data_IF_980093272035
#
_entry.id   IF_980093272035
#
_cell.length_a   1.000
_cell.length_b   1.000
_cell.length_c   1.000
_cell.angle_alpha   90.00
_cell.angle_beta   90.00
_cell.angle_gamma   90.00
#
_symmetry.space_group_name_H-M   'P 1'
#
loop_
_entity.id
_entity.type
_entity.pdbx_description
1 polymer ?
#
# COMPACT_ATOMS: atom_id res chain seq x y z
N UNK A 1 -33.35 -33.37 -26.36
CA UNK A 1 -31.89 -32.26 -26.36
C UNK A 1 -30.98 -33.15 -25.90
N UNK A 2 -29.58 -33.84 -26.16
CA UNK A 2 -28.12 -34.20 -25.37
C UNK A 2 -27.56 -33.20 -24.94
N UNK A 3 -27.78 -33.58 -23.27
CA UNK A 3 -26.91 -33.08 -22.42
C UNK A 3 -25.38 -33.45 -22.70
N UNK A 4 -24.71 -32.21 -23.05
CA UNK A 4 -23.22 -32.22 -23.28
C UNK A 4 -22.61 -32.64 -22.16
N UNK A 5 -22.11 -33.73 -21.82
CA UNK A 5 -21.50 -34.33 -20.84
C UNK A 5 -20.20 -33.48 -20.00
N UNK A 6 -20.30 -32.84 -19.30
CA UNK A 6 -19.19 -32.59 -18.56
C UNK A 6 -19.57 -30.79 -18.34
N UNK A 7 -20.76 -30.19 -18.81
CA UNK A 7 -20.97 -28.58 -18.39
C UNK A 7 -21.28 -28.42 -16.91
N UNK A 8 -21.99 -29.41 -16.75
CA UNK A 8 -22.36 -28.97 -15.16
C UNK A 8 -21.48 -28.98 -14.18
N UNK A 9 -20.03 -29.52 -14.94
CA UNK A 9 -19.49 -30.00 -13.72
C UNK A 9 -18.22 -28.78 -13.90
N UNK A 10 -17.95 -28.04 -15.24
CA UNK A 10 -16.95 -26.80 -15.55
C UNK A 10 -18.00 -25.79 -15.28
N UNK A 11 -19.70 -25.67 -14.89
CA UNK A 11 -20.06 -24.56 -14.33
C UNK A 11 -19.86 -24.59 -13.08
N UNK A 12 -19.93 -25.54 -12.21
CA UNK A 12 -19.73 -25.95 -10.69
C UNK A 12 -18.40 -25.11 -10.13
N UNK A 13 -17.43 -25.96 -11.33
CA UNK A 13 -16.02 -25.59 -11.02
C UNK A 13 -16.02 -24.50 -11.38
N UNK A 14 -16.40 -23.10 -11.68
CA UNK A 14 -16.14 -21.74 -12.19
C UNK A 14 -16.74 -21.39 -10.90
N UNK A 15 -17.64 -21.56 -10.62
CA UNK A 15 -18.39 -21.15 -9.62
C UNK A 15 -17.70 -21.60 -8.33
N UNK A 16 -17.07 -22.62 -7.66
CA UNK A 16 -16.26 -22.68 -6.70
C UNK A 16 -14.84 -22.33 -6.90
N UNK A 17 -14.15 -21.69 -7.94
CA UNK A 17 -13.05 -21.14 -8.25
C UNK A 17 -13.80 -19.56 -7.69
N UNK A 18 -14.44 -18.92 -8.34
CA UNK A 18 -14.92 -17.49 -8.35
C UNK A 18 -14.93 -17.38 -6.40
N UNK A 19 -15.50 -17.78 -5.48
CA UNK A 19 -16.01 -17.59 -4.21
C UNK A 19 -14.56 -18.04 -3.58
N UNK A 20 -13.59 -19.30 -3.61
CA UNK A 20 -12.68 -18.83 -3.32
C UNK A 20 -11.80 -17.86 -4.02
N UNK A 21 -11.30 -17.32 -5.00
CA UNK A 21 -10.81 -16.49 -5.29
C UNK A 21 -11.13 -15.18 -4.70
N UNK A 22 -12.58 -14.62 -4.48
CA UNK A 22 -13.04 -13.73 -3.95
C UNK A 22 -12.15 -13.71 -2.45
N UNK A 23 -12.57 -14.93 -2.01
CA UNK A 23 -11.79 -14.65 -0.19
C UNK A 23 -10.54 -14.54 -0.37
N UNK A 24 -9.46 -15.47 -0.62
CA UNK A 24 -8.56 -15.06 -1.22
C UNK A 24 -7.84 -13.72 -1.04
N UNK A 25 -8.54 -12.96 -2.42
CA UNK A 25 -8.64 -11.74 -2.65
C UNK A 25 -8.63 -10.48 -0.94
N UNK A 26 -9.66 -10.99 -0.47
CA UNK A 26 -9.80 -10.43 0.57
C UNK A 26 -8.92 -10.80 1.57
N UNK A 27 -8.72 -11.73 1.96
CA UNK A 27 -7.21 -12.19 2.81
C UNK A 27 -6.04 -11.51 2.56
N UNK A 28 -5.32 -11.57 1.41
CA UNK A 28 -4.08 -10.97 0.53
C UNK A 28 -4.35 -9.38 1.04
N UNK A 29 -5.29 -9.08 0.79
CA UNK A 29 -5.54 -7.56 0.57
C UNK A 29 -5.34 -6.96 1.90
N UNK A 30 -6.53 -7.51 2.95
CA UNK A 30 -5.79 -7.04 4.32
C UNK A 30 -4.38 -7.40 5.27
N UNK A 31 -3.83 -8.53 4.82
CA UNK A 31 -2.65 -9.19 5.16
C UNK A 31 -1.60 -7.99 4.80
N UNK A 32 -1.95 -7.69 3.75
CA UNK A 32 -0.76 -6.80 2.79
C UNK A 32 -0.95 -5.29 3.67
N UNK A 33 -2.35 -4.89 3.98
CA UNK A 33 -2.56 -3.54 4.59
C UNK A 33 -1.74 -3.76 5.57
N UNK A 34 -1.64 -4.70 7.07
CA UNK A 34 -1.43 -4.76 8.06
C UNK A 34 0.18 -4.23 7.85
N UNK A 35 0.83 -5.33 6.37
CA UNK A 35 2.38 -5.69 6.83
C UNK A 35 2.93 -3.94 5.86
N UNK A 36 2.44 -3.36 5.31
CA UNK A 36 2.67 -1.77 4.69
C UNK A 36 2.70 -1.21 6.07
N UNK A 37 1.43 -0.76 6.87
CA UNK A 37 1.74 -0.24 8.40
C UNK A 37 3.04 -1.07 9.16
N UNK A 38 3.54 -1.90 9.31
CA UNK A 38 4.11 -2.18 10.15
C UNK A 38 5.28 -1.82 9.55
N UNK A 39 5.84 -2.04 7.77
CA UNK A 39 6.94 -1.38 7.63
C UNK A 39 6.87 0.00 7.47
N UNK A 40 6.23 0.28 7.16
CA UNK A 40 6.24 2.14 7.61
C UNK A 40 7.03 2.54 9.11
N UNK A 41 5.94 1.74 10.07
CA UNK A 41 6.66 1.77 11.37
C UNK A 41 7.72 1.15 11.20
N UNK A 42 8.19 0.27 11.00
CA UNK A 42 9.53 0.17 11.04
C UNK A 42 10.45 0.96 9.98
N UNK A 43 10.47 1.44 9.20
CA UNK A 43 11.00 2.35 8.30
C UNK A 43 10.95 3.75 9.13
N UNK A 44 10.20 4.53 9.93
CA UNK A 44 10.13 5.55 10.38
C UNK A 44 11.56 6.11 10.90
N UNK A 45 11.53 6.63 11.63
CA UNK A 45 12.91 7.26 12.33
C UNK A 45 12.75 7.12 13.91
N UNK A 46 13.79 6.43 14.37
CA UNK A 46 13.43 6.05 15.79
C UNK A 46 13.20 6.96 17.08
N UNK A 47 13.72 8.05 16.77
CA UNK A 47 13.27 8.95 17.36
C UNK A 47 12.22 9.91 17.68
N UNK A 48 11.58 9.43 16.37
CA UNK A 48 10.02 10.01 16.20
C UNK A 48 8.92 8.57 16.66
N UNK A 49 9.07 8.26 18.11
CA UNK A 49 7.85 7.10 18.71
C UNK A 49 6.51 7.43 18.24
N UNK A 50 6.37 9.05 18.10
CA UNK A 50 4.69 9.41 18.08
C UNK A 50 4.77 9.04 16.53
N UNK A 51 5.41 9.28 15.82
CA UNK A 51 5.12 9.27 14.18
C UNK A 51 4.80 7.60 14.26
N UNK A 52 5.49 6.79 14.74
CA UNK A 52 5.24 5.09 14.38
C UNK A 52 4.09 4.95 14.67
N UNK A 53 3.33 5.35 15.91
CA UNK A 53 2.46 4.94 16.86
C UNK A 53 0.82 5.87 15.95
N UNK A 54 0.84 6.75 15.70
CA UNK A 54 0.33 7.68 14.48
C UNK A 54 0.11 6.93 13.03
N UNK A 55 0.91 6.37 12.49
CA UNK A 55 1.02 5.09 11.45
C UNK A 55 -0.20 4.51 11.99
N UNK A 56 -1.55 4.48 10.68
CA UNK A 56 -2.65 3.84 10.56
C UNK A 56 -3.31 3.59 9.61
N UNK A 57 -3.78 2.56 9.31
CA UNK A 57 -4.74 2.06 8.45
C UNK A 57 -6.41 1.88 8.92
N UNK A 58 -7.16 2.34 7.95
CA UNK A 58 -8.63 1.82 7.93
C UNK A 58 -9.05 1.29 6.56
N UNK A 59 -10.27 0.30 7.19
CA UNK A 59 -10.91 -0.08 6.13
C UNK A 59 -12.09 0.88 5.56
N UNK A 60 -12.40 1.21 4.33
CA UNK A 60 -13.41 1.73 3.84
C UNK A 60 -14.62 1.34 3.61
N UNK A 61 -14.13 0.34 2.28
CA UNK A 61 -15.02 -0.72 2.02
C UNK A 61 -14.55 -1.94 1.50
N UNK A 62 -15.43 -2.95 1.10
CA UNK A 62 -14.74 -4.08 0.75
C UNK A 62 -13.73 -3.66 0.06
N UNK A 63 -12.31 -4.26 -0.16
CA UNK A 63 -11.12 -4.40 -0.83
C UNK A 63 -10.22 -2.87 -1.06
N UNK A 64 -11.33 -2.10 0.26
CA UNK A 64 -10.90 -0.51 -0.08
C UNK A 64 -10.24 -0.19 1.17
N UNK A 65 -8.50 0.27 1.51
CA UNK A 65 -8.21 1.05 2.46
C UNK A 65 -7.37 2.20 2.50
N UNK A 66 -7.46 2.77 3.68
CA UNK A 66 -6.97 4.04 3.77
C UNK A 66 -5.70 4.19 4.67
N UNK A 67 -4.76 3.74 4.65
CA UNK A 67 -3.55 4.31 4.95
C UNK A 67 -3.10 5.80 5.11
N UNK A 68 -2.91 6.28 6.44
CA UNK A 68 -2.32 7.08 7.00
C UNK A 68 -2.13 7.83 8.30
N UNK A 69 -1.40 8.95 8.40
CA UNK A 69 -0.75 9.52 9.42
C UNK A 69 -1.49 9.98 10.45
N UNK A 70 -1.87 9.61 11.39
CA UNK A 70 -2.92 10.48 12.39
C UNK A 70 -2.48 11.16 13.37
N UNK A 71 -3.57 11.78 14.60
CA UNK A 71 -2.77 12.29 15.62
C UNK A 71 -2.48 13.93 15.36
N UNK A 72 -1.26 13.75 16.12
CA UNK A 72 -0.03 15.10 16.13
C UNK A 72 0.82 15.09 15.46
N UNK A 73 1.18 13.87 14.94
CA UNK A 73 2.43 13.76 13.98
C UNK A 73 1.78 14.02 12.09
N UNK A 74 0.69 13.55 12.21
CA UNK A 74 0.16 14.46 10.78
C UNK A 74 0.75 15.59 10.54
N UNK A 75 1.32 16.81 11.23
CA UNK A 75 1.27 17.84 11.32
C UNK A 75 2.73 17.71 10.37
N UNK A 76 3.99 17.39 10.94
CA UNK A 76 5.11 17.08 10.68
C UNK A 76 5.45 15.51 9.75
N UNK A 77 4.69 14.61 9.44
CA UNK A 77 5.24 13.37 9.10
C UNK A 77 5.38 13.77 7.43
N UNK A 78 4.90 14.81 6.48
CA UNK A 78 5.50 15.06 5.30
C UNK A 78 6.87 15.36 5.35
N UNK A 79 6.76 16.78 6.43
CA UNK A 79 8.56 17.08 6.45
C UNK A 79 9.36 15.75 6.57
N UNK A 80 9.13 15.02 7.16
CA UNK A 80 10.01 13.87 7.37
C UNK A 80 10.24 13.15 6.43
N UNK A 81 9.04 12.49 5.76
CA UNK A 81 9.04 11.81 4.27
C UNK A 81 10.27 12.58 3.19
N UNK A 82 9.81 14.09 3.44
CA UNK A 82 10.42 14.46 1.75
C UNK A 82 11.13 15.90 1.94
N UNK A 83 11.75 15.57 3.59
CA UNK A 83 12.59 16.25 3.92
C UNK A 83 11.79 17.90 3.88
N UNK A 84 12.98 18.85 4.01
CA UNK A 84 12.88 20.57 3.89
C UNK A 84 13.89 21.42 3.15
N UNK A 85 13.53 22.35 2.61
CA UNK A 85 14.39 23.33 2.37
C UNK A 85 15.39 22.52 1.16
N UNK A 86 16.51 22.63 1.12
CA UNK A 86 17.52 22.76 0.46
C UNK A 86 17.69 20.45 0.19
N UNK A 87 16.89 20.47 1.08
CA UNK A 87 16.83 18.99 1.38
C UNK A 87 15.73 18.42 0.75
N UNK A 88 14.93 18.76 0.61
CA UNK A 88 13.82 18.35 -0.61
C UNK A 88 13.96 17.24 -1.21
N UNK A 89 13.30 16.01 -1.24
CA UNK A 89 13.97 15.28 -2.41
C UNK A 89 13.46 15.16 -3.57
N UNK A 90 13.34 15.82 -4.34
CA UNK A 90 12.63 15.84 -5.88
C UNK A 90 12.66 14.71 -6.47
N UNK A 91 13.66 14.07 -6.76
CA UNK A 91 13.99 12.84 -7.49
C UNK A 91 12.53 11.78 -6.77
N UNK A 92 12.82 11.33 -5.59
CA UNK A 92 11.46 10.63 -4.89
C UNK A 92 9.98 11.21 -4.75
N UNK A 93 9.97 12.45 -5.09
CA UNK A 93 8.75 13.25 -5.20
C UNK A 93 8.31 12.49 -7.07
N UNK A 94 8.88 12.63 -7.76
CA UNK A 94 8.86 12.52 -9.31
C UNK A 94 8.68 10.94 -9.39
N UNK A 95 9.61 9.79 -8.66
CA UNK A 95 9.05 8.51 -8.89
C UNK A 95 7.79 8.14 -8.17
N UNK A 96 7.17 8.88 -7.13
CA UNK A 96 6.18 8.13 -6.69
C UNK A 96 4.98 9.04 -7.34
N UNK A 97 4.96 9.91 -8.23
CA UNK A 97 4.25 10.52 -9.21
C UNK A 97 3.44 11.95 -9.04
N UNK A 98 4.16 12.47 -7.28
CA UNK A 98 3.71 13.71 -7.00
C UNK A 98 4.32 14.88 -7.80
N UNK A 99 3.29 16.05 -7.76
CA UNK A 99 3.62 16.93 -8.87
C UNK A 99 4.32 18.54 -8.07
N UNK A 100 5.46 19.04 -9.23
CA UNK A 100 6.82 19.39 -8.42
C UNK A 100 5.99 20.69 -7.26
N UNK A 101 4.83 21.57 -7.54
CA UNK A 101 3.87 22.19 -7.08
C UNK A 101 3.32 21.91 -5.24
N UNK A 102 3.44 20.12 -5.12
CA UNK A 102 3.60 19.84 -4.21
C UNK A 102 5.10 19.60 -3.16
N UNK A 103 6.28 19.54 -4.07
CA UNK A 103 7.22 19.74 -3.44
C UNK A 103 7.88 21.51 -3.13
N UNK A 104 7.04 22.43 -3.49
CA UNK A 104 7.44 23.40 -3.50
C UNK A 104 6.80 23.91 -1.73
N UNK A 105 6.00 23.49 -1.88
CA UNK A 105 5.39 23.44 0.06
C UNK A 105 6.49 23.01 1.00
N UNK A 106 7.28 22.33 0.71
CA UNK A 106 8.45 21.76 1.60
C UNK A 106 9.94 22.74 1.28
N UNK A 107 9.57 23.15 0.65
CA UNK A 107 11.07 23.90 0.33
C UNK A 107 11.19 25.46 1.08
N UNK A 108 9.78 25.58 1.40
CA UNK A 108 9.88 26.89 2.24
C UNK A 108 10.33 28.44 1.52
N UNK A 109 8.64 28.68 1.55
CA UNK A 109 9.12 30.54 1.15
C UNK A 109 9.16 31.50 2.42
N UNK A 110 10.23 32.22 2.25
CA UNK A 110 10.78 33.10 3.14
C UNK A 110 10.75 33.13 5.07
N UNK A 111 10.59 31.79 5.32
CA UNK A 111 10.95 31.93 6.50
C UNK A 111 12.49 31.54 6.88
N UNK A 112 13.34 31.08 8.01
CA UNK A 112 14.15 30.56 8.25
C UNK A 112 14.21 29.17 7.67
N UNK A 113 15.04 28.94 6.84
CA UNK A 113 15.34 27.51 6.22
C UNK A 113 15.48 26.49 7.22
N UNK A 114 15.24 25.81 7.75
CA UNK A 114 15.04 24.24 8.20
C UNK A 114 15.65 23.35 7.53
N UNK A 115 16.70 22.64 7.27
CA UNK A 115 17.32 21.65 6.08
C UNK A 115 17.10 20.83 6.79
N UNK A 116 15.84 19.81 6.46
CA UNK A 116 15.80 18.39 7.48
C UNK A 116 16.43 17.74 6.11
N UNK A 117 17.35 16.64 5.96
CA UNK A 117 17.05 15.82 4.97
C UNK A 117 15.66 14.44 5.40
N UNK A 118 15.43 14.25 4.01
CA UNK A 118 14.05 13.12 3.80
C UNK A 118 14.80 11.73 4.21
N UNK A 119 13.67 11.25 5.36
CA UNK A 119 13.89 10.28 5.58
C UNK A 119 12.12 9.44 5.55
N UNK A 120 12.33 9.00 4.05
CA UNK A 120 11.24 8.25 3.59
C UNK A 120 10.36 6.88 3.81
N UNK A 121 9.64 6.62 4.84
CA UNK A 121 9.22 5.78 5.22
C UNK A 121 7.44 5.48 5.06
N UNK A 122 7.00 5.81 4.78
CA UNK A 122 5.32 6.05 4.60
C UNK A 122 4.95 5.13 2.77
N UNK A 123 5.69 6.08 2.10
CA UNK A 123 5.78 5.75 0.45
C UNK A 123 6.49 4.12 0.28
N UNK A 124 7.70 4.33 0.23
CA UNK A 124 8.71 2.69 0.53
C UNK A 124 7.64 2.09 0.77
N UNK A 125 6.69 1.66 1.98
CA UNK A 125 6.33 0.79 2.50
C UNK A 125 5.14 0.50 1.61
N UNK A 126 4.46 1.71 1.32
CA UNK A 126 3.45 1.29 0.45
C UNK A 126 3.88 0.38 -1.05
N UNK A 127 4.49 0.92 -1.44
CA UNK A 127 5.16 0.27 -3.03
C UNK A 127 6.04 -0.78 -2.77
N UNK A 128 6.60 -1.37 -1.76
CA UNK A 128 6.65 -2.46 -1.44
C UNK A 128 5.67 -3.61 -1.15
N UNK A 129 4.95 -3.26 -0.32
CA UNK A 129 3.81 -3.51 -0.47
C UNK A 129 2.59 -4.28 -1.14
N UNK A 130 2.59 -2.99 -2.16
CA UNK A 130 1.81 -3.54 -3.64
C UNK A 130 2.07 -4.44 -4.36
N UNK A 131 3.47 -4.20 -4.12
CA UNK A 131 4.34 -5.56 -5.10
C UNK A 131 3.98 -6.72 -4.68
N UNK A 132 3.76 -7.16 -2.89
CA UNK A 132 4.05 -8.08 -2.41
C UNK A 132 2.99 -8.53 -2.72
N UNK A 133 1.40 -8.05 -2.31
CA UNK A 133 0.06 -8.15 -2.68
C UNK A 133 0.18 -8.47 -4.05
N UNK A 134 0.43 -8.00 -5.11
CA UNK A 134 0.31 -8.38 -6.55
C UNK A 134 1.01 -9.72 -6.70
N UNK A 135 2.26 -10.31 -6.07
CA UNK A 135 2.70 -11.31 -6.66
C UNK A 135 2.36 -12.26 -5.32
N UNK A 136 1.32 -12.09 -4.23
CA UNK A 136 0.39 -13.08 -3.82
C UNK A 136 -0.85 -13.50 -4.21
N UNK A 137 -1.85 -12.53 -5.33
CA UNK A 137 -2.51 -12.71 -5.64
C UNK A 137 -2.48 -13.34 -7.06
N UNK A 138 -1.07 -13.80 -7.76
CA UNK A 138 -0.85 -14.40 -9.14
C UNK A 138 -0.82 -15.89 -8.74
N UNK A 139 0.41 -15.61 -7.15
CA UNK A 139 0.32 -17.30 -6.66
C UNK A 139 -0.95 -17.97 -6.41
N UNK A 140 -2.00 -17.15 -5.65
CA UNK A 140 -3.62 -17.88 -5.54
C UNK A 140 -3.75 -17.50 -7.00
N UNK A 141 -4.11 -17.12 -7.90
CA UNK A 141 -4.66 -17.55 -9.26
C UNK A 141 -4.10 -18.61 -10.13
N UNK A 142 -2.83 -18.92 -9.61
CA UNK A 142 -2.03 -20.04 -9.89
C UNK A 142 -2.48 -21.08 -9.36
N UNK A 143 -2.31 -21.14 -8.06
CA UNK A 143 -3.28 -22.14 -7.95
C UNK A 143 -4.83 -22.56 -7.93
N UNK A 144 -5.41 -21.74 -7.90
CA UNK A 144 -6.78 -22.20 -8.20
C UNK A 144 -6.70 -22.72 -9.38
N UNK A 145 -6.13 -21.68 -10.49
CA UNK A 145 -6.20 -22.25 -11.80
C UNK A 145 -5.70 -23.63 -12.20
N UNK A 146 -4.90 -24.08 -11.51
CA UNK A 146 -4.15 -25.68 -11.16
C UNK A 146 -5.78 -26.52 -10.68
N UNK A 147 -5.85 -26.08 -9.50
CA UNK A 147 -6.89 -26.85 -8.88
C UNK A 147 -8.50 -27.37 -9.59
N UNK A 148 -8.86 -26.01 -10.29
CA UNK A 148 -10.07 -26.56 -10.87
C UNK A 148 -9.75 -26.46 -12.32
N UNK A 149 -8.85 -26.42 -13.24
CA UNK A 149 -8.57 -26.44 -14.74
C UNK A 149 -8.22 -27.93 -15.21
N UNK A 150 -8.71 -28.62 -14.40
CA UNK A 150 -8.78 -29.87 -14.77
C UNK A 150 -10.12 -30.69 -15.08
#
# INVERSE_FOLDING_TARGET
MGKIKGIDKAIKNIKEFGKEFEHHIDQVIEEGVFEMVSDAKRFAPVDLGKLRQDIQSNKLKDRQYLMFVGGTAQKYAPYVEFGTGNKVNLQFLKEIGLPDSYAAKFKGAGVKQVNISAQPYFFPAIIIGQKEIEKELNDVLNKLTKKYGK
#
